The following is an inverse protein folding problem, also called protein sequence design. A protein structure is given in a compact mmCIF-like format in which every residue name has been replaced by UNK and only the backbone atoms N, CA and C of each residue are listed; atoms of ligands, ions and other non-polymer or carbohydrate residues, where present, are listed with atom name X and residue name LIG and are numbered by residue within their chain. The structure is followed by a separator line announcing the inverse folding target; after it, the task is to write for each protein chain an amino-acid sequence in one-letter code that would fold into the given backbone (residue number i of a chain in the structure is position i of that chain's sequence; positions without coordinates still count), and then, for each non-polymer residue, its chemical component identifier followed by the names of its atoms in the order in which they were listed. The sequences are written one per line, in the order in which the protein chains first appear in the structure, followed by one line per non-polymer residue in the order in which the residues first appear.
data_IF_724412244242
#
_entry.id   IF_724412244242
#
_cell.length_a   1.000
_cell.length_b   1.000
_cell.length_c   1.000
_cell.angle_alpha   90.00
_cell.angle_beta   90.00
_cell.angle_gamma   90.00
#
_symmetry.space_group_name_H-M   'P 1'
#
loop_
_entity.id
_entity.type
_entity.pdbx_description
1 polymer ?
#
# COMPACT_ATOMS: atom_id res chain seq x y z
N UNK A 1 5.13 7.89 17.96
CA UNK A 1 4.77 9.82 17.23
C UNK A 1 5.30 9.67 15.62
N UNK A 2 6.10 8.49 14.93
CA UNK A 2 6.52 8.60 13.84
C UNK A 2 5.59 7.77 12.73
N UNK A 3 4.85 7.42 12.64
CA UNK A 3 3.77 6.36 12.25
C UNK A 3 2.62 7.53 11.52
N UNK A 4 2.19 8.27 12.68
CA UNK A 4 1.15 9.47 12.97
C UNK A 4 1.29 10.66 11.49
N UNK A 5 2.54 10.90 11.15
CA UNK A 5 2.66 11.98 10.05
C UNK A 5 2.29 11.51 8.47
N UNK A 6 2.97 10.20 8.50
CA UNK A 6 2.27 9.11 6.99
C UNK A 6 0.64 9.06 7.22
N UNK A 7 -0.05 8.57 8.25
CA UNK A 7 -1.70 8.34 8.50
C UNK A 7 -1.95 9.80 7.86
N UNK A 8 -2.06 10.75 8.77
CA UNK A 8 -2.16 12.07 8.58
C UNK A 8 -2.88 12.69 7.32
N UNK A 9 -1.32 12.46 6.54
CA UNK A 9 -1.01 12.38 5.11
C UNK A 9 -1.74 12.11 4.27
N UNK A 10 -2.20 10.62 4.42
CA UNK A 10 -2.65 9.47 3.19
C UNK A 10 -4.19 10.17 3.80
N UNK A 11 -4.70 10.19 4.68
CA UNK A 11 -5.75 10.82 5.17
C UNK A 11 -6.34 11.95 4.78
N UNK A 12 -5.24 13.22 4.30
CA UNK A 12 -5.75 14.64 3.83
C UNK A 12 -5.43 14.23 2.14
N UNK A 13 -5.08 12.98 1.83
CA UNK A 13 -4.86 13.03 0.51
C UNK A 13 -5.67 12.37 -0.30
N UNK A 14 -7.34 12.60 -0.41
CA UNK A 14 -8.22 12.22 -0.69
C UNK A 14 -8.18 11.49 -2.14
N UNK A 15 -7.85 12.31 -2.62
CA UNK A 15 -7.74 11.84 -4.36
C UNK A 15 -6.95 11.10 -4.78
N UNK A 16 -5.89 11.17 -4.15
CA UNK A 16 -4.50 10.25 -4.49
C UNK A 16 -5.00 8.53 -3.86
N UNK A 17 -5.62 8.61 -2.82
CA UNK A 17 -6.40 7.29 -2.00
C UNK A 17 -6.83 6.96 -3.45
N UNK A 18 -8.16 8.17 -3.66
CA UNK A 18 -9.12 7.11 -4.66
C UNK A 18 -8.63 6.64 -5.99
N UNK A 19 -7.35 7.40 -6.20
CA UNK A 19 -6.56 6.63 -7.45
C UNK A 19 -5.79 5.03 -6.95
N UNK A 20 -5.66 5.07 -5.82
CA UNK A 20 -5.28 3.80 -5.42
C UNK A 20 -6.15 2.67 -5.16
N UNK A 21 -7.18 3.05 -4.50
CA UNK A 21 -8.52 2.06 -4.62
C UNK A 21 -8.96 1.84 -5.94
N UNK A 22 -8.69 2.47 -6.91
CA UNK A 22 -9.15 2.19 -8.63
C UNK A 22 -8.33 1.48 -9.01
N UNK A 23 -6.89 1.29 -8.53
CA UNK A 23 -5.30 0.65 -9.26
C UNK A 23 -5.76 -0.70 -8.80
N UNK A 24 -6.09 -0.54 -7.91
CA UNK A 24 -6.40 -2.46 -7.38
C UNK A 24 -7.79 -2.90 -7.25
N UNK A 25 -8.74 -2.19 -7.20
CA UNK A 25 -10.15 -3.01 -6.98
C UNK A 25 -10.59 -3.62 -8.12
N UNK A 26 -10.08 -3.69 -9.36
CA UNK A 26 -10.39 -4.35 -10.52
C UNK A 26 -9.83 -5.82 -10.60
N UNK A 27 -8.15 -6.06 -9.82
CA UNK A 27 -7.66 -7.19 -9.85
C UNK A 27 -8.17 -8.02 -8.47
N UNK A 28 -8.79 -7.30 -7.71
CA UNK A 28 -10.01 -8.01 -6.47
C UNK A 28 -11.57 -8.29 -6.51
N UNK A 29 -11.97 -7.44 -8.03
CA UNK A 29 -13.23 -7.41 -8.05
C UNK A 29 -13.95 -8.78 -7.85
N UNK A 30 -13.81 -10.30 -8.54
CA UNK A 30 -14.07 -11.48 -7.61
C UNK A 30 -14.03 -11.90 -6.61
N UNK A 31 -13.24 -11.13 -5.41
CA UNK A 31 -13.05 -11.52 -4.21
C UNK A 31 -13.97 -11.43 -3.03
N UNK A 32 -14.41 -12.16 -2.18
CA UNK A 32 -15.27 -11.68 -1.66
C UNK A 32 -15.00 -11.68 -0.07
N UNK A 33 -13.78 -12.50 0.53
CA UNK A 33 -13.14 -11.96 1.74
C UNK A 33 -11.72 -11.72 1.56
N UNK A 34 -11.77 -10.99 2.14
CA UNK A 34 -10.57 -10.18 1.92
C UNK A 34 -9.88 -9.23 3.15
N UNK A 35 -8.53 -8.86 3.55
CA UNK A 35 -8.10 -8.04 4.70
C UNK A 35 -7.11 -7.35 3.77
N UNK A 36 -7.18 -5.57 5.22
CA UNK A 36 -6.22 -4.91 4.41
C UNK A 36 -5.04 -5.61 5.74
N UNK A 37 -3.75 -5.60 5.33
CA UNK A 37 -2.69 -6.05 6.16
C UNK A 37 -1.72 -4.88 6.17
N UNK A 38 -1.87 -4.46 7.21
CA UNK A 38 -1.21 -3.22 7.84
C UNK A 38 -1.90 -2.03 7.64
N UNK A 39 -3.67 -2.15 7.94
CA UNK A 39 -4.53 -1.26 7.67
C UNK A 39 -4.22 -0.06 8.75
N UNK A 40 -3.66 0.44 9.70
CA UNK A 40 -3.26 1.94 10.36
C UNK A 40 -4.61 2.48 10.26
N UNK A 41 -5.36 3.37 10.59
CA UNK A 41 -6.57 4.20 11.42
C UNK A 41 -7.67 3.15 10.44
N UNK A 42 -7.68 2.88 9.58
CA UNK A 42 -8.81 1.91 8.55
C UNK A 42 -9.32 2.85 6.94
N UNK A 43 -8.19 3.65 6.98
CA UNK A 43 -8.13 4.79 5.66
C UNK A 43 -8.87 4.14 4.77
N UNK A 44 -8.22 3.23 4.51
CA UNK A 44 -8.49 2.45 2.93
C UNK A 44 -9.68 1.47 3.14
N UNK A 45 -9.69 0.55 4.18
CA UNK A 45 -10.94 -0.35 4.48
C UNK A 45 -12.20 0.02 4.55
N UNK A 46 -12.25 1.38 5.28
CA UNK A 46 -13.53 2.14 5.65
C UNK A 46 -14.09 2.72 4.03
N UNK A 47 -13.42 2.79 3.03
CA UNK A 47 -14.14 3.19 1.82
C UNK A 47 -14.21 2.35 1.02
N UNK A 48 -13.95 1.09 1.26
CA UNK A 48 -14.19 -0.07 0.77
C UNK A 48 -14.98 -1.13 1.02
N UNK A 49 -15.75 -0.64 2.01
CA UNK A 49 -17.13 -1.54 2.98
C UNK A 49 -18.18 -1.72 2.08
N UNK A 50 -18.68 -0.70 1.12
CA UNK A 50 -19.37 -1.04 0.21
C UNK A 50 -19.34 -2.15 -1.20
N UNK A 51 -18.08 -2.27 -1.01
CA UNK A 51 -17.65 -3.56 -1.98
C UNK A 51 -17.48 -5.04 -0.98
N UNK A 52 -16.65 -5.05 0.29
CA UNK A 52 -16.48 -5.86 1.12
C UNK A 52 -17.07 -5.50 2.61
N UNK A 53 -18.41 -5.60 2.77
CA UNK A 53 -18.53 -5.29 4.07
C UNK A 53 -17.57 -6.07 5.61
N UNK A 54 -17.44 -7.46 5.17
CA UNK A 54 -16.67 -7.74 6.40
C UNK A 54 -15.28 -7.57 6.23
N UNK A 55 -14.46 -6.57 6.07
CA UNK A 55 -13.35 -6.92 5.21
C UNK A 55 -12.32 -6.58 6.35
N UNK A 56 -11.66 -7.61 6.78
CA UNK A 56 -10.45 -7.43 7.98
C UNK A 56 -9.73 -6.58 8.24
N UNK A 57 -9.38 -6.01 9.24
CA UNK A 57 -8.04 -4.72 9.46
C UNK A 57 -7.11 -5.49 10.35
N UNK A 58 -5.88 -5.82 9.51
CA UNK A 58 -4.76 -6.56 10.24
C UNK A 58 -3.87 -5.10 10.57
N UNK A 59 -3.87 -4.75 12.18
CA UNK A 59 -2.82 -3.84 12.38
C UNK A 59 -2.87 -3.96 13.79
N UNK A 60 -1.66 -4.38 14.38
CA UNK A 60 -1.21 -4.62 15.69
C UNK A 60 -1.55 -3.52 16.57
N UNK A 61 -1.10 -2.09 16.13
CA UNK A 61 -1.49 -1.09 16.81
C UNK A 61 -2.56 -0.50 17.54
N UNK A 62 -3.11 -1.33 18.15
CA UNK A 62 -4.98 -1.33 18.69
C UNK A 62 -5.20 0.29 18.80
N UNK A 63 -4.00 1.06 19.17
CA UNK A 63 -4.84 2.44 19.35
C UNK A 63 -5.60 3.51 18.06
N UNK A 64 -4.83 2.77 17.45
CA UNK A 64 -5.78 2.99 15.92
C UNK A 64 -7.54 2.62 15.46
N UNK A 65 -7.50 1.47 16.08
CA UNK A 65 -9.06 0.45 15.59
C UNK A 65 -9.99 1.70 16.23
N UNK A 66 -9.80 2.70 17.11
CA UNK A 66 -10.36 3.95 17.52
C UNK A 66 -11.08 5.00 16.69
N UNK A 67 -10.02 4.69 15.56
CA UNK A 67 -10.26 5.66 14.40
C UNK A 67 -11.34 5.42 13.55
N UNK A 68 -11.45 4.50 13.31
CA UNK A 68 -12.74 3.63 12.34
C UNK A 68 -13.60 3.00 13.13
N UNK A 69 -14.64 3.25 14.04
CA UNK A 69 -15.29 2.07 14.86
C UNK A 69 -15.94 1.58 13.89
N UNK A 70 -16.33 0.11 14.04
CA UNK A 70 -17.64 -0.82 13.29
C UNK A 70 -16.70 -1.43 11.99
N UNK A 71 -15.27 -1.78 12.11
CA UNK A 71 -14.44 -2.40 10.85
C UNK A 71 -14.29 -3.68 11.66
N UNK A 72 -13.93 -4.65 11.10
CA UNK A 72 -13.34 -5.79 11.89
C UNK A 72 -11.80 -5.98 11.86
N UNK A 73 -11.79 -5.61 12.84
CA UNK A 73 -10.38 -5.24 13.57
C UNK A 73 -9.45 -6.67 14.00
N UNK A 74 -8.40 -7.11 13.81
CA UNK A 74 -7.64 -8.28 14.14
C UNK A 74 -6.04 -7.76 14.37
N UNK A 75 -5.36 -8.14 15.60
CA UNK A 75 -3.97 -7.79 15.78
C UNK A 75 -3.28 -8.38 14.61
N UNK A 76 -3.08 -9.76 13.90
CA UNK A 76 -2.56 -10.41 13.64
C UNK A 76 -3.44 -11.29 12.41
N UNK A 77 -2.77 -11.84 11.33
CA UNK A 77 -3.12 -12.51 10.05
C UNK A 77 -3.33 -13.97 11.11
N UNK A 78 -3.11 -14.55 12.23
CA UNK A 78 -3.07 -15.84 12.78
C UNK A 78 -4.08 -15.26 13.52
N UNK A 79 -4.94 -14.40 13.91
CA UNK A 79 -6.31 -14.04 14.03
C UNK A 79 -7.42 -14.20 13.27
N UNK A 80 -6.98 -14.73 12.03
CA UNK A 80 -8.32 -14.56 11.17
C UNK A 80 -8.73 -15.85 11.29
N UNK A 81 -10.31 -16.03 11.06
CA UNK A 81 -10.82 -17.13 11.17
C UNK A 81 -10.77 -18.00 10.17
N UNK A 82 -10.48 -17.97 8.89
CA UNK A 82 -10.53 -18.68 7.84
C UNK A 82 -9.06 -18.20 6.89
N UNK A 83 -9.31 -18.85 5.77
CA UNK A 83 -8.66 -18.27 4.35
C UNK A 83 -9.02 -17.65 3.69
N UNK A 84 -8.62 -16.52 3.02
CA UNK A 84 -9.38 -15.24 2.77
C UNK A 84 -9.06 -15.46 0.85
N UNK A 85 -10.11 -14.99 0.32
CA UNK A 85 -10.33 -14.81 -1.42
C UNK A 85 -8.92 -13.78 -1.65
N UNK A 86 -8.63 -12.60 -1.40
CA UNK A 86 -7.28 -11.52 -1.15
C UNK A 86 -6.40 -11.38 -0.21
N UNK A 87 -5.81 -10.57 -0.13
CA UNK A 87 -5.11 -9.66 0.93
C UNK A 87 -4.25 -8.64 0.24
N UNK A 88 -4.58 -7.37 0.47
CA UNK A 88 -3.69 -6.29 -0.27
C UNK A 88 -3.10 -5.49 0.99
N UNK A 89 -2.02 -4.73 0.64
CA UNK A 89 -1.01 -4.38 1.25
C UNK A 89 -0.43 -2.97 0.91
N UNK A 90 -0.59 -2.01 1.54
CA UNK A 90 -0.30 -0.20 0.79
C UNK A 90 0.62 0.33 1.89
N UNK A 91 1.66 0.89 1.13
CA UNK A 91 2.90 1.05 2.25
C UNK A 91 2.99 0.63 3.82
N UNK A 92 3.43 -0.84 3.40
CA UNK A 92 4.06 -1.33 4.77
C UNK A 92 4.87 -2.41 4.48
N UNK A 93 5.27 -2.98 3.93
CA UNK A 93 6.20 -3.94 3.45
C UNK A 93 7.46 -2.92 3.50
N UNK A 94 8.02 -1.87 3.10
CA UNK A 94 8.72 -1.05 3.57
C UNK A 94 9.34 -0.41 5.14
N UNK A 95 8.41 -1.03 5.68
CA UNK A 95 8.53 -0.64 7.25
C UNK A 95 9.07 -2.01 7.77
N UNK A 96 9.06 -3.12 7.31
CA UNK A 96 8.79 -4.72 7.76
C UNK A 96 10.57 -5.24 7.56
N UNK A 97 11.43 -5.58 8.50
CA UNK A 97 12.83 -5.89 8.32
C UNK A 97 12.69 -7.09 7.31
N UNK A 98 12.11 -8.32 7.41
CA UNK A 98 11.71 -9.45 6.94
C UNK A 98 10.52 -9.72 6.01
N UNK A 99 10.62 -8.74 4.83
CA UNK A 99 9.48 -8.40 4.45
C UNK A 99 9.02 -9.83 3.49
N UNK A 100 10.07 -10.69 3.71
CA UNK A 100 9.80 -12.46 2.47
C UNK A 100 9.29 -13.19 3.60
N UNK A 101 9.47 -12.48 4.95
CA UNK A 101 8.64 -13.78 5.89
C UNK A 101 7.25 -13.32 6.13
N UNK A 102 7.00 -12.06 5.85
CA UNK A 102 5.46 -10.93 6.09
C UNK A 102 4.81 -11.65 4.89
N UNK A 103 5.37 -11.60 3.46
CA UNK A 103 4.71 -12.28 2.19
C UNK A 103 4.68 -13.93 2.37
N UNK A 104 5.26 -14.68 3.21
CA UNK A 104 4.96 -16.07 3.20
C UNK A 104 3.69 -16.24 4.36
N UNK A 105 3.57 -15.48 5.45
CA UNK A 105 2.85 -15.75 6.08
C UNK A 105 1.18 -15.10 5.88
N UNK A 106 1.56 -14.45 4.59
CA UNK A 106 0.03 -14.08 3.95
C UNK A 106 0.02 -14.35 3.24
N UNK A 107 0.86 -15.17 2.29
CA UNK A 107 0.82 -16.75 1.82
C UNK A 107 -0.16 -17.75 1.92
N UNK A 108 0.22 -17.87 3.99
CA UNK A 108 -0.61 -18.86 4.26
C UNK A 108 -1.91 -18.42 4.47
N UNK A 109 -2.41 -17.03 4.75
CA UNK A 109 -3.74 -17.11 5.26
C UNK A 109 -4.37 -16.87 3.98
N UNK A 110 -3.82 -16.84 2.51
CA UNK A 110 -4.85 -17.22 1.53
C UNK A 110 -5.02 -18.42 1.40
N UNK A 111 -6.78 -18.70 0.84
CA UNK A 111 -7.04 -19.86 -0.16
C UNK A 111 -6.37 -20.14 -1.36
N UNK A 112 -6.48 -21.22 -1.98
CA UNK A 112 -5.80 -21.88 -3.19
C UNK A 112 -6.26 -21.12 -3.89
N UNK A 113 -5.57 -20.32 -4.94
CA UNK A 113 -5.87 -19.40 -5.94
C UNK A 113 -6.45 -17.75 -5.19
N UNK A 114 -6.37 -17.80 -4.23
CA UNK A 114 -6.27 -16.15 -3.50
C UNK A 114 -5.69 -15.60 -4.13
N UNK A 115 -5.79 -13.89 -3.97
CA UNK A 115 -4.56 -12.91 -4.76
C UNK A 115 -4.11 -11.82 -3.15
N UNK A 116 -2.94 -11.68 -3.74
CA UNK A 116 -2.35 -10.58 -3.57
C UNK A 116 -2.33 -9.29 -4.07
N UNK A 117 -2.23 -8.51 -3.65
CA UNK A 117 -2.13 -6.82 -4.06
C UNK A 117 -1.18 -5.98 -3.37
N UNK A 118 -0.12 -5.45 -4.12
CA UNK A 118 1.15 -4.78 -2.73
C UNK A 118 0.86 -3.63 -3.62
N UNK A 119 1.13 -2.60 -2.80
CA UNK A 119 1.80 -1.28 -3.36
C UNK A 119 3.01 -0.84 -2.51
N UNK A 120 4.17 -0.31 -2.84
CA UNK A 120 5.23 0.27 -1.84
C UNK A 120 5.96 1.24 -2.85
N UNK A 121 6.77 1.88 -2.25
CA UNK A 121 7.40 3.20 -2.78
C UNK A 121 8.63 2.76 -3.49
N UNK A 122 8.59 3.57 -4.35
CA UNK A 122 9.63 2.50 -6.06
C UNK A 122 10.62 3.71 -5.84
N UNK A 123 12.13 2.91 -6.09
CA UNK A 123 12.79 3.16 -6.96
C UNK A 123 14.10 4.06 -5.29
N UNK A 124 15.43 3.31 -5.15
CA UNK A 124 16.07 3.56 -3.89
C UNK A 124 16.74 5.12 -4.17
N UNK A 125 17.36 5.80 -5.33
CA UNK A 125 17.33 7.15 -5.86
C UNK A 125 15.99 8.30 -5.12
N UNK A 126 14.88 8.25 -5.22
CA UNK A 126 13.90 8.56 -5.03
C UNK A 126 13.78 8.72 -3.15
N UNK A 127 14.57 8.12 -2.93
CA UNK A 127 14.46 8.96 -1.20
C UNK A 127 15.03 10.33 -0.44
N UNK A 128 14.65 10.38 0.35
CA UNK A 128 14.25 11.60 1.31
C UNK A 128 14.40 11.65 2.39
N UNK A 129 14.42 12.79 3.08
CA UNK A 129 14.17 12.90 4.79
C UNK A 129 12.37 12.38 5.37
N UNK A 130 11.80 12.64 3.90
CA UNK A 130 10.26 12.16 4.47
C UNK A 130 10.32 10.48 4.65
N UNK A 131 11.03 9.68 4.14
CA UNK A 131 11.77 8.50 3.94
C UNK A 131 11.80 7.93 5.40
N UNK A 132 13.11 8.64 6.07
CA UNK A 132 13.23 8.38 7.25
C UNK A 132 12.57 8.77 8.28
N UNK A 133 11.48 10.20 7.56
CA UNK A 133 10.74 10.23 9.19
C UNK A 133 9.69 9.49 9.47
N UNK A 134 8.90 8.80 8.41
CA UNK A 134 7.71 8.05 8.20
C UNK A 134 8.49 6.79 8.71
N UNK A 135 9.45 6.21 9.00
CA UNK A 135 10.08 5.58 9.25
C UNK A 135 10.72 3.94 8.34
N UNK A 136 10.58 4.24 6.54
CA UNK A 136 11.16 3.12 5.52
C UNK A 136 12.50 3.16 6.05
N UNK A 137 12.73 1.87 5.48
CA UNK A 137 13.89 1.24 5.57
C UNK A 137 14.57 0.91 4.13
N UNK A 138 13.00 0.47 3.47
CA UNK A 138 13.83 0.44 2.33
C UNK A 138 13.09 0.93 1.01
N UNK A 139 13.15 0.85 -0.43
CA UNK A 139 11.94 1.18 -1.15
C UNK A 139 12.60 0.18 -2.41
N UNK A 140 11.88 -0.14 -3.33
CA UNK A 140 11.53 -1.59 -4.14
C UNK A 140 11.67 -1.14 -5.46
N UNK A 141 12.75 -1.62 -6.26
CA UNK A 141 11.52 -2.22 -7.53
C UNK A 141 11.09 -3.30 -8.43
N UNK A 142 11.00 -2.93 -9.73
CA UNK A 142 9.82 -3.65 -10.14
C UNK A 142 10.16 -5.53 -9.49
N UNK A 143 11.76 -6.01 -10.05
CA UNK A 143 12.33 -6.58 -10.20
C UNK A 143 12.60 -7.23 -8.60
N UNK A 144 12.60 -6.44 -7.84
CA UNK A 144 12.57 -6.71 -6.12
C UNK A 144 11.86 -7.09 -5.85
N UNK A 145 10.89 -6.59 -5.47
CA UNK A 145 9.26 -6.82 -5.62
C UNK A 145 8.85 -8.02 -6.33
N UNK A 146 8.94 -8.48 -7.53
CA UNK A 146 8.79 -9.56 -8.18
C UNK A 146 9.21 -10.90 -7.62
N UNK A 147 10.75 -10.87 -7.40
CA UNK A 147 11.66 -11.80 -7.03
C UNK A 147 11.10 -12.91 -5.60
N UNK A 148 10.84 -11.33 -4.39
CA UNK A 148 10.20 -11.64 -2.82
C UNK A 148 8.69 -12.37 -3.16
N UNK A 149 8.32 -12.24 -3.98
CA UNK A 149 6.85 -12.12 -3.98
C UNK A 149 6.73 -13.87 -4.62
N UNK A 150 7.42 -14.00 -5.60
CA UNK A 150 7.89 -15.45 -5.75
C UNK A 150 8.16 -16.48 -4.93
N UNK A 151 9.14 -16.02 -4.61
CA UNK A 151 9.73 -16.56 -3.53
C UNK A 151 9.40 -16.98 -2.55
N UNK A 152 7.94 -16.02 -1.87
CA UNK A 152 6.84 -16.09 -1.28
C UNK A 152 5.62 -16.96 -2.08
N UNK A 153 5.78 -17.86 -2.81
CA UNK A 153 4.93 -18.92 -3.34
C UNK A 153 3.88 -18.06 -4.02
N UNK A 154 4.04 -17.09 -4.92
CA UNK A 154 2.74 -16.80 -5.72
C UNK A 154 3.63 -16.67 -6.91
N UNK A 155 2.41 -16.85 -8.20
CA UNK A 155 2.67 -16.67 -9.45
C UNK A 155 1.81 -15.08 -9.80
N UNK A 156 3.29 -14.00 -10.44
CA UNK A 156 2.93 -13.05 -10.93
C UNK A 156 1.78 -12.91 -12.03
N UNK A 157 0.79 -12.13 -11.51
CA UNK A 157 -0.64 -11.36 -12.58
C UNK A 157 0.01 -10.15 -13.52
N UNK A 158 0.76 -9.32 -12.23
CA UNK A 158 0.32 -8.19 -13.11
C UNK A 158 1.48 -7.52 -12.04
N UNK A 159 2.15 -6.33 -12.58
CA UNK A 159 3.19 -5.03 -12.07
C UNK A 159 3.61 -4.19 -12.79
N UNK A 160 3.77 -3.23 -12.25
CA UNK A 160 4.09 -2.16 -12.55
C UNK A 160 4.36 -0.72 -11.56
N UNK A 161 4.47 0.24 -12.28
CA UNK A 161 4.37 1.66 -11.64
C UNK A 161 3.24 2.51 -11.30
N UNK A 162 3.41 3.09 -9.98
CA UNK A 162 2.19 4.45 -10.22
C UNK A 162 2.64 5.33 -9.40
N UNK A 163 1.70 6.39 -9.64
CA UNK A 163 2.14 7.66 -9.46
C UNK A 163 3.26 8.68 -9.80
N UNK A 164 3.29 8.64 -11.51
CA UNK A 164 4.42 9.33 -12.46
C UNK A 164 4.75 11.33 -11.55
N UNK A 165 3.36 11.18 -11.46
CA UNK A 165 3.13 12.87 -11.40
C UNK A 165 4.00 13.27 -10.09
N UNK A 166 3.86 12.43 -8.61
CA UNK A 166 4.32 12.26 -7.51
C UNK A 166 5.80 11.85 -7.66
N UNK A 167 6.40 10.97 -8.67
CA UNK A 167 7.66 10.71 -8.95
C UNK A 167 8.23 12.12 -9.47
N UNK A 168 7.58 12.67 -10.35
CA UNK A 168 8.38 14.12 -10.86
C UNK A 168 8.34 15.50 -10.01
N UNK A 169 7.40 15.47 -9.10
CA UNK A 169 7.06 15.97 -7.74
C UNK A 169 8.46 16.02 -7.01
N UNK A 170 8.83 14.97 -6.58
CA UNK A 170 10.09 14.11 -5.98
C UNK A 170 11.39 14.62 -6.09
N UNK A 171 11.33 14.53 -7.74
CA UNK A 171 12.39 14.83 -8.42
C UNK A 171 12.52 15.92 -8.23
N UNK A 172 11.80 17.28 -8.85
CA UNK A 172 11.64 18.18 -8.85
C UNK A 172 12.56 19.02 -7.07
N UNK A 173 11.65 18.49 -6.52
CA UNK A 173 11.81 19.12 -4.92
C UNK A 173 13.40 18.55 -4.36
N UNK A 174 13.53 17.52 -4.98
CA UNK A 174 14.94 17.16 -4.63
C UNK A 174 16.22 17.79 -5.73
N UNK A 175 16.16 18.54 -6.38
CA UNK A 175 17.13 18.83 -7.39
C UNK A 175 16.96 20.71 -6.50
N UNK A 176 15.47 21.15 -6.71
CA UNK A 176 15.09 22.41 -5.69
C UNK A 176 15.17 23.02 -4.49
N UNK A 177 15.00 21.98 -3.92
CA UNK A 177 15.26 22.17 -2.38
C UNK A 177 15.97 21.26 -1.74
N UNK A 178 16.53 20.26 -2.21
CA UNK A 178 17.24 19.24 -1.47
C UNK A 178 16.21 18.04 -0.95
N UNK A 179 16.73 17.04 -0.12
CA UNK A 179 15.90 16.58 0.51
C UNK A 179 14.90 16.52 1.44
N UNK A 180 14.23 17.49 2.11
CA UNK A 180 13.38 17.95 2.91
C UNK A 180 12.10 17.20 2.53
N UNK A 181 11.22 17.88 3.43
CA UNK A 181 10.33 16.77 3.54
C UNK A 181 9.08 18.10 3.04
N UNK A 182 7.71 17.90 2.23
CA UNK A 182 6.98 18.51 2.08
C UNK A 182 6.29 18.90 3.28
N UNK A 183 5.62 19.71 3.43
CA UNK A 183 4.30 20.28 4.78
C UNK A 183 2.83 19.56 3.94
N UNK A 184 1.85 19.83 5.19
CA UNK A 184 0.43 18.61 4.88
C UNK A 184 0.08 19.78 4.06
N UNK A 185 0.11 21.12 4.09
CA UNK A 185 -0.48 21.91 3.09
C UNK A 185 0.02 21.80 1.59
N UNK A 186 1.27 21.81 1.42
CA UNK A 186 1.55 21.33 0.19
C UNK A 186 1.07 20.09 -0.37
N UNK A 187 1.06 18.85 0.74
CA UNK A 187 0.66 18.01 -0.11
C UNK A 187 -1.01 17.68 -0.61
N UNK A 188 -1.85 18.54 0.20
CA UNK A 188 -3.64 18.80 0.14
C UNK A 188 -3.56 19.80 -1.38
N UNK A 189 -2.51 20.72 -1.47
CA UNK A 189 -2.55 21.40 -2.55
C UNK A 189 -2.28 20.63 -4.28
N UNK A 190 -1.20 19.96 -3.81
CA UNK A 190 -1.09 18.80 -4.98
C UNK A 190 -1.78 17.80 -5.09
N UNK A 191 -2.44 16.69 -4.15
CA UNK A 191 -3.83 16.08 -3.97
C UNK A 191 -5.16 16.60 -4.61
N UNK A 192 -5.24 17.77 -4.67
CA UNK A 192 -6.33 18.41 -5.39
C UNK A 192 -6.86 19.11 -6.79
N UNK A 193 -4.71 19.23 -7.27
CA UNK A 193 -4.39 19.81 -8.53
C UNK A 193 -4.28 18.28 -9.62
N UNK A 194 -3.24 17.43 -9.13
CA UNK A 194 -2.77 16.70 -9.78
C UNK A 194 -3.36 15.06 -9.43
N UNK A 195 -3.88 14.90 -8.77
CA UNK A 195 -4.30 13.40 -8.49
C UNK A 195 -5.11 12.69 -8.97
N UNK A 196 -5.81 12.98 -10.04
CA UNK A 196 -6.42 12.77 -11.39
C UNK A 196 -5.47 12.48 -12.45
N UNK A 197 -4.39 12.99 -12.55
CA UNK A 197 -3.65 12.72 -13.55
C UNK A 197 -3.09 10.95 -13.23
N UNK A 198 -3.10 10.80 -12.32
CA UNK A 198 -2.45 9.42 -11.71
C UNK A 198 -3.24 8.40 -12.24
N UNK A 199 -4.82 8.66 -13.20
CA UNK A 199 -5.31 7.54 -13.71
C UNK A 199 -4.65 7.15 -14.75
N UNK A 200 -3.73 8.19 -15.32
CA UNK A 200 -2.99 7.93 -17.06
C UNK A 200 -1.45 6.81 -16.74
N UNK A 201 -1.25 5.77 -16.32
CA UNK A 201 -0.53 5.12 -16.29
C UNK A 201 0.65 5.04 -17.04
N UNK A 202 2.16 5.28 -16.77
CA UNK A 202 3.47 5.54 -17.01
C UNK A 202 3.94 3.93 -16.75
N UNK A 203 3.90 2.81 -17.65
CA UNK A 203 5.08 1.27 -17.45
C UNK A 203 5.98 1.49 -16.96
N UNK A 204 7.07 2.24 -17.32
CA UNK A 204 8.36 2.29 -16.86
C UNK A 204 8.61 3.27 -15.58
N UNK A 205 7.55 4.02 -15.15
CA UNK A 205 8.16 5.11 -14.02
C UNK A 205 7.07 5.67 -13.55
N UNK A 206 7.38 5.59 -12.13
CA UNK A 206 6.53 5.78 -11.28
C UNK A 206 7.20 6.14 -9.96
N UNK A 207 6.31 6.65 -8.70
CA UNK A 207 7.07 6.86 -7.36
C UNK A 207 6.91 5.92 -6.62
N UNK A 208 5.78 5.06 -7.02
CA UNK A 208 5.88 3.69 -6.15
C UNK A 208 5.26 2.31 -7.22
N UNK A 209 5.83 1.27 -7.10
CA UNK A 209 5.78 -0.18 -7.66
C UNK A 209 4.67 -0.88 -6.49
N UNK A 210 3.58 -1.70 -7.77
CA UNK A 210 2.80 -1.99 -7.27
C UNK A 210 2.93 -3.77 -8.36
N UNK A 211 2.46 -4.59 -7.55
CA UNK A 211 2.34 -5.96 -8.00
C UNK A 211 1.23 -6.53 -7.53
N UNK A 212 0.29 -7.72 -8.50
CA UNK A 212 -0.73 -8.34 -7.93
C UNK A 212 -0.71 -10.15 -8.30
N UNK A 213 -0.23 -10.68 -6.98
CA UNK A 213 0.25 -12.08 -7.31
C UNK A 213 -1.16 -13.16 -7.13
N UNK A 214 -0.94 -14.71 -7.70
CA UNK A 214 -2.19 -15.02 -7.02
C UNK A 214 -1.68 -16.50 -6.59
N UNK A 215 -1.59 -17.11 -5.67
CA UNK A 215 -0.95 -17.95 -4.29
C UNK A 215 -1.15 -19.09 -5.50
N UNK A 216 -0.39 -19.98 -5.50
CA UNK A 216 -0.03 -21.31 -5.97
C UNK A 216 -0.86 -22.20 -5.28
N UNK A 217 -1.67 -23.32 -5.87
CA UNK A 217 -2.43 -24.27 -5.29
C UNK A 217 -1.49 -24.86 -3.80
#
# INVERSE_FOLDING_TARGET
MQGDYNLEVMEAAVNYRQAVINLFKPYLADCRKIADFGAGRGTYARELTDTWPDIYCIEPARDFWQSCPGLSWLESLNDLPEQLDAIYTLNVLEHIEYDEKALTEINRRLSPGGKLFVLVPAHKNLWTEMDNKVGHIRRYSTEELTGKVINAGFEVLSTGYFDWVGYLATKAHQVLKGNGSPSVKQIKAFDKVFAWMQVVRLPEFGKNVYLCGRKLS
#
